data_IF_911660648754
#
_entry.id   IF_911660648754
#
_cell.length_a   1.000
_cell.length_b   1.000
_cell.length_c   1.000
_cell.angle_alpha   90.00
_cell.angle_beta   90.00
_cell.angle_gamma   90.00
#
_symmetry.space_group_name_H-M   'P 1'
#
loop_
_entity.id
_entity.type
_entity.pdbx_description
1 polymer ?
#
# COMPACT_ATOMS: atom_id res chain seq x y z
N UNK A 1 15.05 -8.16 -25.86
CA UNK A 1 14.01 -7.27 -25.58
C UNK A 1 13.06 -8.19 -24.51
N UNK A 2 12.51 -7.97 -23.29
CA UNK A 2 11.75 -9.11 -22.74
C UNK A 2 10.49 -9.34 -23.16
N UNK A 3 10.67 -10.88 -22.91
CA UNK A 3 9.47 -11.73 -23.48
C UNK A 3 8.22 -11.16 -23.07
N UNK A 4 6.81 -10.88 -23.50
CA UNK A 4 5.75 -10.94 -23.07
C UNK A 4 5.44 -11.69 -21.61
N UNK A 5 5.72 -12.79 -21.69
CA UNK A 5 6.15 -13.97 -20.41
C UNK A 5 6.56 -13.34 -18.80
N UNK A 6 8.02 -12.69 -19.52
CA UNK A 6 8.87 -11.88 -18.21
C UNK A 6 7.59 -10.76 -17.92
N UNK A 7 7.33 -10.01 -19.00
CA UNK A 7 6.34 -8.90 -18.49
C UNK A 7 4.93 -8.95 -17.52
N UNK A 8 4.23 -10.30 -17.96
CA UNK A 8 3.66 -10.89 -17.26
C UNK A 8 4.32 -11.36 -15.91
N UNK A 9 5.20 -12.12 -15.76
CA UNK A 9 6.10 -12.61 -14.21
C UNK A 9 6.46 -11.28 -13.49
N UNK A 10 6.94 -10.20 -14.18
CA UNK A 10 6.88 -8.95 -13.58
C UNK A 10 6.28 -7.98 -12.75
N UNK A 11 4.56 -8.05 -13.63
CA UNK A 11 3.38 -7.45 -13.50
C UNK A 11 3.39 -8.27 -12.15
N UNK A 12 3.39 -9.52 -12.04
CA UNK A 12 2.34 -10.00 -11.05
C UNK A 12 2.98 -10.28 -9.51
N UNK A 13 4.45 -10.01 -9.67
CA UNK A 13 5.86 -9.91 -8.44
C UNK A 13 5.63 -8.64 -8.13
N UNK A 14 5.13 -7.34 -8.53
CA UNK A 14 5.02 -6.29 -8.62
C UNK A 14 3.53 -6.26 -7.80
N UNK A 15 2.12 -6.86 -8.40
CA UNK A 15 1.07 -7.16 -7.48
C UNK A 15 1.37 -7.49 -6.18
N UNK A 16 2.17 -8.83 -6.34
CA UNK A 16 2.49 -9.21 -4.76
C UNK A 16 3.43 -8.44 -3.69
N UNK A 17 4.09 -7.26 -4.75
CA UNK A 17 4.62 -6.47 -3.36
C UNK A 17 3.70 -5.63 -2.91
N UNK A 18 2.81 -4.78 -3.76
CA UNK A 18 2.02 -3.94 -3.00
C UNK A 18 0.58 -4.80 -2.25
N UNK A 19 0.50 -6.24 -2.57
CA UNK A 19 -0.34 -6.71 -1.02
C UNK A 19 0.28 -6.99 -0.07
N UNK A 20 1.48 -6.88 -0.11
CA UNK A 20 2.48 -6.88 1.54
C UNK A 20 2.72 -5.43 1.57
N UNK A 21 2.79 -4.38 1.32
CA UNK A 21 3.20 -2.69 1.10
C UNK A 21 1.38 -2.77 2.06
N UNK A 22 0.34 -3.39 1.56
CA UNK A 22 -0.72 -3.38 2.14
C UNK A 22 -0.97 -3.87 3.68
N UNK A 23 -0.47 -5.23 3.31
CA UNK A 23 -0.52 -5.57 4.77
C UNK A 23 0.66 -4.58 6.30
N UNK A 24 1.66 -3.99 5.32
CA UNK A 24 2.34 -3.28 6.32
C UNK A 24 1.74 -1.75 6.77
N UNK A 25 1.16 -1.06 5.79
CA UNK A 25 0.56 -0.19 6.05
C UNK A 25 -0.42 -0.37 7.17
N UNK A 26 -0.75 -1.04 6.91
CA UNK A 26 -1.87 -1.32 7.85
C UNK A 26 -1.62 -2.07 9.36
N UNK A 27 -0.59 -2.73 9.86
CA UNK A 27 0.40 -2.73 10.98
C UNK A 27 0.34 -1.57 11.64
N UNK A 28 1.39 -0.53 10.31
CA UNK A 28 1.86 0.38 11.21
C UNK A 28 0.63 1.40 11.44
N UNK A 29 -0.47 1.88 10.56
CA UNK A 29 -1.59 2.06 11.17
C UNK A 29 -2.29 1.76 12.75
N UNK A 30 -2.12 0.80 12.59
CA UNK A 30 -2.47 0.11 14.30
C UNK A 30 -1.58 0.61 15.41
N UNK A 31 -0.72 0.27 14.97
CA UNK A 31 0.52 0.80 15.89
C UNK A 31 0.58 2.04 16.45
N UNK A 32 0.03 3.55 15.05
CA UNK A 32 -0.23 4.59 15.31
C UNK A 32 -1.62 4.84 16.05
N UNK A 33 -2.18 3.87 16.18
CA UNK A 33 -3.75 3.81 16.93
C UNK A 33 -2.80 3.96 18.50
N UNK A 34 -2.54 2.40 18.77
CA UNK A 34 -2.38 2.35 19.78
C UNK A 34 -1.35 3.36 20.66
N UNK A 35 -0.50 4.04 19.95
CA UNK A 35 0.07 5.17 20.09
C UNK A 35 -0.39 6.71 20.58
N UNK A 36 -1.32 6.80 19.73
CA UNK A 36 -2.35 7.61 20.06
C UNK A 36 -3.26 7.56 21.42
N UNK A 37 -3.46 6.26 21.54
CA UNK A 37 -4.33 6.20 22.61
C UNK A 37 -3.17 6.43 23.89
N UNK A 38 -2.26 6.10 23.86
CA UNK A 38 -1.22 5.93 24.74
C UNK A 38 -0.77 7.63 25.29
N UNK A 39 -0.52 8.24 24.53
CA UNK A 39 -0.05 9.74 24.20
C UNK A 39 -0.87 10.55 24.48
N UNK A 40 -2.14 10.33 24.50
CA UNK A 40 -3.44 11.32 24.93
C UNK A 40 -3.53 10.85 26.22
N UNK A 41 -3.93 9.83 26.94
CA UNK A 41 -3.64 9.47 28.25
C UNK A 41 -3.06 9.92 29.33
N UNK A 42 -1.63 9.72 28.24
CA UNK A 42 -0.25 11.08 29.36
C UNK A 42 -0.72 12.81 28.65
N UNK A 43 -1.72 12.93 28.41
CA UNK A 43 -2.18 14.58 27.90
C UNK A 43 -1.03 15.58 26.96
N UNK A 44 -0.48 14.47 26.71
CA UNK A 44 0.68 14.96 25.42
C UNK A 44 0.24 15.39 24.03
N UNK A 45 -0.35 16.14 24.37
CA UNK A 45 -0.96 16.95 23.13
C UNK A 45 -0.34 17.25 22.09
N UNK A 46 0.85 17.93 21.87
CA UNK A 46 2.08 17.80 21.06
C UNK A 46 2.52 16.54 20.13
N UNK A 47 2.53 15.24 20.63
CA UNK A 47 2.98 13.76 20.15
C UNK A 47 1.61 13.55 19.76
N UNK A 48 0.15 13.65 20.41
CA UNK A 48 -0.93 13.13 19.85
C UNK A 48 -0.84 13.83 18.65
N UNK A 49 -1.09 14.79 18.21
CA UNK A 49 -0.94 15.89 17.05
C UNK A 49 -0.14 15.18 15.82
N UNK A 50 1.16 15.09 16.30
CA UNK A 50 2.42 14.36 15.53
C UNK A 50 1.59 13.31 14.85
N UNK A 51 1.32 12.24 15.43
CA UNK A 51 0.88 10.73 15.61
C UNK A 51 -0.31 11.22 14.62
N UNK A 52 -1.28 11.64 14.62
CA UNK A 52 -2.28 12.34 13.91
C UNK A 52 -2.16 12.08 12.20
N UNK A 53 -0.76 13.50 12.24
CA UNK A 53 -0.28 13.31 10.82
C UNK A 53 0.26 12.45 10.15
N UNK A 54 1.09 11.03 11.14
CA UNK A 54 1.17 10.03 10.21
C UNK A 54 0.61 9.39 9.91
N UNK A 55 -1.12 8.59 10.70
CA UNK A 55 -2.07 8.40 10.73
C UNK A 55 -2.36 9.06 9.31
N UNK A 56 -2.79 10.11 8.79
CA UNK A 56 -3.07 10.78 7.84
C UNK A 56 -2.25 10.34 6.68
N UNK A 57 -0.99 10.50 6.72
CA UNK A 57 -0.06 9.87 5.47
C UNK A 57 -0.03 8.52 5.71
N UNK A 58 -0.36 7.65 6.16
CA UNK A 58 -0.43 6.03 6.26
C UNK A 58 -1.77 6.02 5.45
N UNK A 59 -3.04 6.94 5.59
CA UNK A 59 -4.40 6.97 5.01
C UNK A 59 -4.45 7.29 3.23
N UNK A 60 -3.29 8.23 2.99
CA UNK A 60 -3.02 8.69 1.54
C UNK A 60 -2.04 7.50 0.68
N UNK A 61 -0.82 7.03 2.06
CA UNK A 61 0.06 5.68 1.64
C UNK A 61 -0.44 4.81 1.40
N UNK A 62 -1.99 3.86 1.64
CA UNK A 62 -2.94 3.15 1.49
C UNK A 62 -3.74 3.37 0.28
N UNK A 63 -4.09 4.59 0.10
CA UNK A 63 -4.82 4.59 -1.28
C UNK A 63 -3.93 5.36 -2.24
N UNK A 64 -3.02 5.15 -2.50
CA UNK A 64 -2.06 5.13 -3.78
C UNK A 64 -1.55 3.68 -3.93
N UNK A 65 -1.16 3.35 -2.50
CA UNK A 65 -0.93 1.37 -2.63
C UNK A 65 -1.90 0.97 -3.78
N UNK A 66 -3.50 1.27 -2.98
CA UNK A 66 -4.34 0.88 -3.79
C UNK A 66 -4.72 0.97 -4.80
N UNK A 67 -4.64 2.19 -5.33
CA UNK A 67 -4.39 2.69 -6.91
C UNK A 67 -3.22 1.48 -7.97
N UNK A 68 -2.28 1.67 -7.30
CA UNK A 68 -1.25 1.23 -8.13
C UNK A 68 -1.52 -0.48 -8.15
N UNK A 69 -2.17 -1.28 -7.46
CA UNK A 69 -2.88 -2.39 -7.37
C UNK A 69 -3.72 -2.44 -8.43
N UNK A 70 -4.43 -2.10 -8.51
CA UNK A 70 -5.87 -1.45 -9.79
C UNK A 70 -4.91 -1.70 -11.01
N UNK A 71 -3.94 -0.80 -11.05
CA UNK A 71 -3.34 -0.51 -12.54
C UNK A 71 -2.73 -1.51 -12.94
N UNK A 72 -1.66 -2.56 -11.72
CA UNK A 72 -1.26 -3.40 -12.25
C UNK A 72 -2.06 -4.80 -12.54
N UNK A 73 -3.31 -4.73 -12.02
CA UNK A 73 -4.17 -5.65 -12.27
C UNK A 73 -4.84 -5.79 -13.70
N UNK A 74 -5.07 -4.51 -14.44
CA UNK A 74 -5.32 -4.19 -15.62
C UNK A 74 -3.82 -4.50 -16.38
N UNK A 75 -3.04 -4.11 -15.98
CA UNK A 75 -1.82 -4.33 -16.78
C UNK A 75 -1.70 -5.93 -16.93
N UNK A 76 -1.71 -6.51 -16.24
CA UNK A 76 -1.71 -8.37 -16.14
C UNK A 76 -2.57 -8.38 -17.46
N UNK A 77 -4.08 -7.93 -17.04
CA UNK A 77 -5.07 -8.36 -18.17
C UNK A 77 -4.84 -8.11 -19.10
N UNK A 78 -4.52 -7.03 -19.69
CA UNK A 78 -4.23 -6.33 -21.00
C UNK A 78 -2.84 -7.16 -21.24
N UNK A 79 -1.87 -7.50 -20.80
CA UNK A 79 -0.40 -8.44 -21.28
C UNK A 79 -0.88 -9.99 -21.71
N UNK A 80 -1.66 -10.11 -20.75
CA UNK A 80 -2.47 -11.59 -21.24
C UNK A 80 -3.61 -11.51 -22.47
N UNK A 81 -4.08 -10.76 -22.42
CA UNK A 81 -4.71 -10.59 -23.65
C UNK A 81 -4.00 -10.55 -25.14
N UNK A 82 -3.12 -10.17 -24.77
CA UNK A 82 -1.95 -9.39 -26.02
C UNK A 82 -1.36 -11.06 -26.50
N UNK A 83 -1.18 -11.86 -25.47
CA UNK A 83 -0.49 -12.73 -25.88
C UNK A 83 -1.20 -14.03 -26.27
N UNK A 84 -2.98 -13.57 -26.43
CA UNK A 84 -4.24 -14.84 -26.65
C UNK A 84 -4.54 -14.05 -27.78
N UNK A 85 -4.37 -13.00 -28.18
CA UNK A 85 -4.10 -12.57 -30.03
C UNK A 85 -2.91 -12.52 -30.80
#
# INVERSE_FOLDING_TARGET
MASLDDLIASITANKDATDDLTARIEDTRQRAEDLLGAVTALGAEGVANAVMSVKDRLEQSASQNRATALQLEEAVNAAVAAKQA
#
